data_IF_789847168201
#
_entry.id   IF_789847168201
#
_cell.length_a   1.000
_cell.length_b   1.000
_cell.length_c   1.000
_cell.angle_alpha   90.00
_cell.angle_beta   90.00
_cell.angle_gamma   90.00
#
_symmetry.space_group_name_H-M   'P 1'
#
loop_
_entity.id
_entity.type
_entity.pdbx_description
1 polymer ?
#
# COMPACT_ATOMS: atom_id res chain seq x y z
N UNK A 1 -3.83 29.74 31.17
CA UNK A 1 -4.08 29.65 29.89
C UNK A 1 -3.97 28.39 29.62
N UNK A 2 -5.35 27.90 28.89
CA UNK A 2 -5.94 26.83 28.85
C UNK A 2 -5.00 25.61 28.01
N UNK A 3 -4.95 24.25 27.78
CA UNK A 3 -5.41 23.65 26.77
C UNK A 3 -5.20 22.05 26.91
N UNK A 4 -6.56 21.64 27.56
CA UNK A 4 -6.66 20.23 27.68
C UNK A 4 -7.38 19.48 26.75
N UNK A 5 -6.31 18.84 25.84
CA UNK A 5 -6.75 18.41 24.62
C UNK A 5 -7.39 17.31 25.22
N UNK A 6 -8.69 17.12 24.51
CA UNK A 6 -9.66 16.32 24.41
C UNK A 6 -8.87 14.92 23.68
N UNK A 7 -8.85 14.02 24.64
CA UNK A 7 -8.26 12.48 23.85
C UNK A 7 -9.75 12.56 22.93
N UNK A 8 -9.52 12.98 21.02
CA UNK A 8 -10.77 12.08 20.22
C UNK A 8 -10.80 10.55 20.44
N UNK A 9 -12.41 10.27 21.56
CA UNK A 9 -12.10 9.00 21.58
C UNK A 9 -12.47 7.75 19.89
N UNK A 10 -12.02 7.07 19.87
CA UNK A 10 -12.54 5.97 18.69
C UNK A 10 -13.37 5.28 18.87
N UNK A 11 -14.03 4.95 20.06
CA UNK A 11 -14.42 4.09 20.76
C UNK A 11 -16.85 4.51 20.02
N UNK A 12 -16.61 5.33 19.20
CA UNK A 12 -18.00 5.00 18.82
C UNK A 12 -18.28 4.00 18.06
N UNK A 13 -19.74 3.28 17.79
CA UNK A 13 -20.33 2.17 17.36
C UNK A 13 -20.32 3.01 15.51
N UNK A 14 -19.85 1.69 15.00
CA UNK A 14 -19.36 1.88 13.30
C UNK A 14 -19.94 0.82 12.65
N UNK A 15 -20.71 0.99 11.82
CA UNK A 15 -20.63 -0.17 10.72
C UNK A 15 -19.90 -0.35 9.89
N UNK A 16 -19.68 -1.43 9.52
CA UNK A 16 -18.32 -1.98 8.73
C UNK A 16 -18.15 -1.32 7.03
N UNK A 17 -18.75 -0.43 6.59
CA UNK A 17 -18.69 0.38 5.41
C UNK A 17 -18.28 1.39 5.85
N UNK A 18 -18.72 1.99 7.32
CA UNK A 18 -18.05 3.18 7.81
C UNK A 18 -16.93 3.18 7.74
N UNK A 19 -16.62 2.06 9.19
CA UNK A 19 -15.13 1.76 9.36
C UNK A 19 -14.50 1.57 8.41
N UNK A 20 -14.79 0.85 7.45
CA UNK A 20 -13.65 0.58 6.01
C UNK A 20 -13.24 1.68 4.96
N UNK A 21 -14.34 2.69 5.25
CA UNK A 21 -14.31 4.06 4.75
C UNK A 21 -13.59 5.31 5.40
N UNK A 22 -13.91 5.10 6.29
CA UNK A 22 -12.71 5.98 7.88
C UNK A 22 -11.39 5.37 7.24
N UNK A 23 -10.89 4.13 7.97
CA UNK A 23 -9.93 3.07 7.08
C UNK A 23 -9.01 3.92 5.85
N UNK A 24 -9.76 4.10 4.64
CA UNK A 24 -9.24 3.99 3.48
C UNK A 24 -8.98 5.74 3.53
N UNK A 25 -9.69 6.58 3.99
CA UNK A 25 -9.46 7.77 3.55
C UNK A 25 -8.46 7.98 5.02
N UNK A 26 -8.17 7.37 5.81
CA UNK A 26 -7.17 7.61 6.83
C UNK A 26 -5.79 7.62 6.11
N UNK A 27 -5.87 6.30 5.25
CA UNK A 27 -4.78 5.92 5.23
C UNK A 27 -4.10 6.45 3.67
N UNK A 28 -4.94 6.94 2.73
CA UNK A 28 -5.08 7.59 1.40
C UNK A 28 -4.98 9.02 1.68
N UNK A 29 -5.07 9.90 2.53
CA UNK A 29 -5.03 11.14 3.08
C UNK A 29 -3.34 10.88 3.62
N UNK A 30 -2.87 10.37 4.33
CA UNK A 30 -1.55 9.44 5.46
C UNK A 30 -0.83 9.60 3.93
N UNK A 31 -0.62 8.26 3.25
CA UNK A 31 0.46 7.44 2.36
C UNK A 31 -0.24 7.94 0.97
N UNK A 32 -0.50 8.95 0.20
CA UNK A 32 -1.47 9.29 -1.06
C UNK A 32 -0.18 9.02 -1.69
N UNK A 33 1.46 9.76 -1.76
CA UNK A 33 2.94 9.12 -2.46
C UNK A 33 3.60 9.00 -1.34
N UNK A 34 3.86 7.62 -1.83
CA UNK A 34 5.10 6.78 -0.80
C UNK A 34 6.28 6.07 -1.20
N UNK A 35 7.13 5.96 -0.74
CA UNK A 35 8.24 4.85 -1.26
C UNK A 35 8.39 4.17 -0.55
N UNK A 36 8.75 2.96 -0.72
CA UNK A 36 8.74 1.69 -0.05
C UNK A 36 10.12 1.07 -0.26
N UNK A 37 10.68 0.87 0.51
CA UNK A 37 11.83 -0.02 0.20
C UNK A 37 11.38 -1.73 0.33
N UNK A 38 11.84 -3.08 -0.27
CA UNK A 38 11.80 -3.98 0.35
C UNK A 38 12.07 -5.34 -0.95
N UNK A 39 12.32 -6.32 -0.62
CA UNK A 39 12.08 -7.52 -1.19
C UNK A 39 10.53 -7.78 -2.16
N UNK A 40 10.76 -8.04 -3.74
CA UNK A 40 9.66 -8.55 -4.22
C UNK A 40 9.68 -9.64 -3.71
N UNK A 41 8.24 -10.44 -3.17
CA UNK A 41 7.92 -11.55 -2.67
C UNK A 41 7.10 -12.31 -3.79
N UNK A 42 6.65 -13.40 -4.32
CA UNK A 42 5.38 -14.12 -4.81
C UNK A 42 5.18 -13.39 -6.03
N UNK A 43 6.22 -13.09 -6.95
CA UNK A 43 5.64 -12.48 -8.31
C UNK A 43 5.98 -13.67 -9.37
N UNK A 44 5.23 -13.59 -10.00
CA UNK A 44 5.02 -14.52 -11.27
C UNK A 44 4.74 -14.06 -12.44
N UNK A 45 5.56 -12.49 -12.52
CA UNK A 45 5.31 -12.29 -13.66
C UNK A 45 3.83 -11.45 -13.81
N UNK A 46 3.41 -10.39 -15.45
CA UNK A 46 1.91 -10.26 -15.25
C UNK A 46 1.32 -11.12 -15.56
N UNK A 47 -0.45 -10.92 -14.77
CA UNK A 47 -1.28 -11.52 -15.72
C UNK A 47 -1.78 -11.56 -17.11
N UNK A 48 -2.46 -12.48 -16.92
CA UNK A 48 -3.68 -12.44 -18.40
C UNK A 48 -4.26 -10.90 -18.51
N UNK A 49 -4.50 -10.10 -17.74
CA UNK A 49 -4.84 -8.89 -17.59
C UNK A 49 -3.50 -7.89 -17.92
N UNK A 50 -2.11 -8.45 -17.93
CA UNK A 50 -1.19 -7.58 -18.00
C UNK A 50 -0.70 -6.65 -16.59
N UNK A 51 -1.90 -6.84 -15.96
CA UNK A 51 -1.33 -6.27 -14.53
C UNK A 51 -0.63 -7.50 -13.24
N UNK A 52 0.62 -6.86 -12.72
CA UNK A 52 1.36 -7.56 -11.72
C UNK A 52 0.98 -7.62 -10.22
N UNK A 53 0.92 -8.50 -9.95
CA UNK A 53 0.87 -8.69 -8.26
C UNK A 53 1.74 -9.49 -7.52
N UNK A 54 2.28 -9.16 -6.92
CA UNK A 54 3.27 -9.56 -5.41
C UNK A 54 3.29 -8.84 -4.55
N UNK A 55 4.22 -8.91 -3.54
CA UNK A 55 4.36 -8.25 -1.89
C UNK A 55 5.74 -7.99 -2.04
N UNK A 56 5.62 -6.67 -1.48
CA UNK A 56 7.01 -6.18 -0.91
C UNK A 56 7.20 -6.41 0.50
N UNK A 57 8.26 -7.29 1.41
CA UNK A 57 8.51 -7.70 2.18
C UNK A 57 9.51 -7.06 2.83
N UNK A 58 9.99 -7.14 4.52
CA UNK A 58 11.01 -6.98 4.58
C UNK A 58 11.11 -8.54 6.30
N UNK A 59 12.59 -8.23 6.93
CA UNK A 59 12.32 -9.39 7.97
C UNK A 59 11.14 -9.78 8.71
N UNK A 60 9.94 -8.15 8.83
CA UNK A 60 9.25 -8.19 9.99
C UNK A 60 7.56 -7.81 9.31
N UNK A 61 7.56 -7.63 8.19
CA UNK A 61 6.40 -7.02 7.55
C UNK A 61 6.28 -7.66 5.92
N UNK A 62 5.41 -7.49 5.25
CA UNK A 62 4.80 -7.74 4.21
C UNK A 62 3.68 -6.76 3.66
N UNK A 63 3.49 -6.25 2.40
CA UNK A 63 2.37 -5.08 2.02
C UNK A 63 2.48 -6.29 0.30
N UNK A 64 1.36 -6.45 0.29
CA UNK A 64 0.35 -6.99 -1.14
C UNK A 64 0.88 -5.84 -2.13
N UNK A 65 0.60 -5.34 -3.00
CA UNK A 65 1.71 -4.37 -4.30
C UNK A 65 1.34 -5.25 -5.84
N UNK A 66 0.02 -4.12 -6.66
CA UNK A 66 -0.02 -4.34 -7.81
C UNK A 66 0.35 -3.06 -8.70
N UNK A 67 1.07 -3.66 -9.54
CA UNK A 67 1.84 -3.12 -10.70
C UNK A 67 0.50 -3.12 -12.41
N UNK A 68 -0.42 -1.89 -12.02
CA UNK A 68 -0.69 -1.92 -13.43
C UNK A 68 -0.64 -1.94 -14.81
N UNK A 69 -1.06 -2.52 -15.73
CA UNK A 69 -0.36 -2.79 -17.34
C UNK A 69 0.37 -1.39 -17.59
N UNK A 70 -0.22 -0.33 -17.56
CA UNK A 70 0.17 1.18 -18.43
C UNK A 70 1.72 1.19 -17.56
N UNK A 71 1.79 1.12 -15.88
CA UNK A 71 3.10 1.13 -15.41
C UNK A 71 3.72 0.20 -15.66
N UNK A 72 3.51 -1.02 -16.14
CA UNK A 72 4.44 -2.12 -15.70
C UNK A 72 5.12 -2.21 -17.45
N UNK A 73 4.66 -1.77 -18.44
CA UNK A 73 5.31 -1.41 -19.27
C UNK A 73 6.21 0.14 -19.36
N UNK A 74 6.45 0.39 -18.38
CA UNK A 74 7.41 2.03 -18.57
C UNK A 74 7.62 1.87 -17.60
N UNK A 75 8.55 0.47 -16.49
CA UNK A 75 9.47 0.32 -16.12
C UNK A 75 10.69 0.08 -16.44
N UNK A 76 11.30 0.62 -15.90
CA UNK A 76 13.07 0.69 -16.28
C UNK A 76 13.56 -0.53 -16.54
N UNK A 77 13.12 -1.52 -15.49
CA UNK A 77 13.87 -2.72 -15.39
C UNK A 77 12.52 -3.63 -15.26
N UNK A 78 12.78 -5.34 -15.21
CA UNK A 78 11.93 -6.05 -15.34
C UNK A 78 11.50 -6.24 -13.87
N UNK A 79 10.48 -6.36 -12.99
CA UNK A 79 10.62 -6.86 -11.56
C UNK A 79 11.13 -8.41 -11.47
N UNK A 80 11.28 -8.87 -10.27
CA UNK A 80 11.76 -10.69 -10.45
C UNK A 80 11.52 -10.35 -9.25
N UNK A 81 11.69 -12.13 -8.77
CA UNK A 81 10.99 -12.35 -7.39
C UNK A 81 12.65 -12.28 -7.14
N UNK A 82 12.69 -11.81 -5.41
CA UNK A 82 14.05 -11.26 -4.47
C UNK A 82 14.81 -10.15 -4.64
N UNK A 83 14.04 -9.49 -5.98
CA UNK A 83 14.65 -8.16 -6.20
C UNK A 83 14.34 -7.43 -4.96
N UNK A 84 15.32 -6.16 -4.53
CA UNK A 84 15.48 -5.56 -3.57
C UNK A 84 14.64 -4.27 -4.65
N UNK A 85 13.99 -3.91 -4.19
CA UNK A 85 13.31 -2.34 -5.41
C UNK A 85 13.33 -1.32 -4.09
N UNK A 86 13.02 0.13 -4.52
CA UNK A 86 12.08 1.13 -3.92
C UNK A 86 11.55 1.44 -4.85
N UNK A 87 10.06 0.87 -4.29
CA UNK A 87 8.93 1.24 -5.06
C UNK A 87 8.17 2.49 -4.39
N UNK A 88 7.30 3.29 -5.51
CA UNK A 88 6.32 4.37 -5.28
C UNK A 88 5.52 4.15 -5.68
N UNK A 89 4.70 4.73 -4.78
CA UNK A 89 2.82 4.80 -4.95
C UNK A 89 2.10 5.17 -4.22
N UNK A 90 0.61 4.43 -4.27
CA UNK A 90 -0.47 5.06 -3.40
C UNK A 90 -0.33 4.03 -2.42
N UNK A 91 -0.40 3.97 -1.05
CA UNK A 91 -1.07 2.95 -0.17
C UNK A 91 -2.50 3.21 -0.18
N UNK A 92 -3.48 1.82 -0.20
CA UNK A 92 -4.88 2.11 0.10
C UNK A 92 -5.72 0.72 0.67
N UNK A 93 -6.44 0.68 1.18
CA UNK A 93 -7.17 -0.64 1.83
C UNK A 93 -7.98 -1.47 1.09
#
# INVERSE_FOLDING_TARGET
>A
MSDTSESRSNATEYTVSEISGALKRTVEDAFGNVRVRGEISGYRGPHSSGHAYFALKDDRARLDAVVWKTTMSRLKFRPEEGMEVIATGRLTT
#
